data_IF_159201663326
#
_entry.id   IF_159201663326
#
_cell.length_a   1.000
_cell.length_b   1.000
_cell.length_c   1.000
_cell.angle_alpha   90.00
_cell.angle_beta   90.00
_cell.angle_gamma   90.00
#
_symmetry.space_group_name_H-M   'P 1'
#
loop_
_entity.id
_entity.type
_entity.pdbx_description
1 polymer ?
#
# COMPACT_ATOMS: atom_id res chain seq x y z
N UNK A 1 -12.79 -29.22 -3.77
CA UNK A 1 -12.74 -28.55 -2.75
C UNK A 1 -12.51 -27.22 -3.07
N UNK A 2 -13.38 -26.53 -2.89
CA UNK A 2 -13.50 -24.37 -3.71
C UNK A 2 -12.10 -24.41 -2.81
N UNK A 3 -11.78 -23.89 -4.14
CA UNK A 3 -10.54 -22.77 -4.33
C UNK A 3 -10.63 -21.80 -3.26
N UNK A 4 -10.51 -22.04 -2.09
CA UNK A 4 -9.97 -20.94 -1.09
C UNK A 4 -9.71 -19.34 -2.01
N UNK A 5 -10.27 -18.70 -2.26
CA UNK A 5 -9.99 -17.48 -3.00
C UNK A 5 -9.54 -16.87 -2.21
N UNK A 6 -8.11 -17.32 -3.11
CA UNK A 6 -6.36 -16.78 -2.73
C UNK A 6 -6.75 -15.44 -2.90
N UNK A 7 -6.28 -14.24 -1.59
CA UNK A 7 -6.55 -13.10 -1.87
C UNK A 7 -4.76 -12.93 -1.95
N UNK A 8 -5.03 -12.61 -3.47
CA UNK A 8 -3.52 -12.29 -3.88
C UNK A 8 -3.14 -10.60 -3.81
N UNK A 9 -2.11 -10.09 -3.69
CA UNK A 9 -1.87 -8.69 -3.53
C UNK A 9 -1.77 -8.37 -5.24
N UNK A 10 -2.32 -7.62 -6.11
CA UNK A 10 -2.09 -6.33 -6.57
C UNK A 10 -1.33 -5.19 -6.46
N UNK A 11 -0.77 -4.27 -7.73
CA UNK A 11 0.00 -3.62 -7.72
C UNK A 11 -0.59 -2.64 -8.70
N UNK A 12 -0.07 -0.96 -8.12
CA UNK A 12 -0.64 0.72 -8.85
C UNK A 12 0.57 1.49 -8.36
N UNK A 13 1.24 2.07 -9.84
CA UNK A 13 1.89 2.79 -9.62
C UNK A 13 3.30 3.03 -10.41
N UNK A 14 4.07 3.62 -10.14
CA UNK A 14 5.33 3.85 -11.12
C UNK A 14 6.68 2.69 -10.52
N UNK A 15 7.28 2.42 -11.62
CA UNK A 15 8.48 1.81 -11.49
C UNK A 15 9.79 2.21 -12.25
N UNK A 16 10.70 2.16 -11.81
CA UNK A 16 11.96 2.91 -12.56
C UNK A 16 12.00 1.95 -13.89
N UNK A 17 12.06 0.95 -13.35
CA UNK A 17 11.96 -0.33 -15.09
C UNK A 17 10.84 -0.08 -15.74
N UNK A 18 10.12 0.41 -15.16
CA UNK A 18 8.67 1.15 -16.85
C UNK A 18 8.78 2.78 -16.69
N UNK A 19 8.30 3.11 -18.31
CA UNK A 19 8.35 4.14 -18.20
C UNK A 19 6.75 5.22 -18.51
N UNK A 20 6.03 4.06 -18.04
CA UNK A 20 4.60 4.29 -17.68
C UNK A 20 3.74 3.85 -16.45
N UNK A 21 2.66 3.95 -15.42
CA UNK A 21 2.38 3.51 -14.71
C UNK A 21 2.07 2.31 -15.02
N UNK A 22 2.42 0.76 -13.88
CA UNK A 22 2.06 -0.22 -13.65
C UNK A 22 0.80 -0.58 -12.60
N UNK A 23 0.13 -1.82 -13.39
CA UNK A 23 -1.10 -2.20 -12.16
C UNK A 23 -1.21 -3.81 -12.81
N UNK A 24 -1.46 -4.29 -11.88
CA UNK A 24 -2.08 -5.89 -12.14
C UNK A 24 -2.91 -6.22 -10.95
N UNK A 25 -3.69 -6.91 -11.00
CA UNK A 25 -4.09 -7.92 -9.79
C UNK A 25 -5.22 -6.99 -9.04
N UNK A 26 -5.51 -5.65 -9.12
CA UNK A 26 -6.51 -4.69 -8.56
C UNK A 26 -7.57 -4.32 -9.42
N UNK A 27 -8.52 -4.02 -9.25
CA UNK A 27 -10.17 -3.61 -9.99
C UNK A 27 -9.92 -2.61 -9.90
N UNK A 28 -10.10 -1.81 -11.78
CA UNK A 28 -10.30 -0.53 -11.72
C UNK A 28 -11.04 0.49 -11.09
N UNK A 29 -12.16 -0.32 -10.18
CA UNK A 29 -12.91 0.69 -9.11
C UNK A 29 -12.00 1.08 -8.35
N UNK A 30 -11.10 0.30 -7.58
CA UNK A 30 -10.28 0.96 -6.68
C UNK A 30 -9.10 1.50 -6.99
N UNK A 31 -8.59 1.54 -8.10
CA UNK A 31 -7.20 1.71 -8.59
C UNK A 31 -7.65 3.39 -9.04
N UNK A 32 -8.52 3.88 -9.94
CA UNK A 32 -8.81 4.84 -10.11
C UNK A 32 -9.60 5.97 -9.35
N UNK A 33 -9.95 6.13 -7.96
CA UNK A 33 -10.16 6.96 -6.80
C UNK A 33 -9.04 6.97 -5.91
N UNK A 34 -8.30 5.76 -5.65
CA UNK A 34 -7.48 5.60 -5.21
C UNK A 34 -5.91 6.24 -5.53
N UNK A 35 -5.70 5.98 -7.16
CA UNK A 35 -4.47 7.35 -7.77
C UNK A 35 -4.82 8.61 -7.75
N UNK A 36 -6.38 9.15 -7.72
CA UNK A 36 -6.65 10.49 -7.41
C UNK A 36 -6.41 10.78 -6.20
N UNK A 37 -6.59 10.00 -5.47
CA UNK A 37 -5.98 10.53 -3.89
C UNK A 37 -4.86 10.92 -3.56
N UNK A 38 -3.93 9.60 -4.16
CA UNK A 38 -2.14 9.47 -3.88
C UNK A 38 -1.61 11.15 -4.62
N UNK A 39 -2.33 11.40 -6.37
CA UNK A 39 -1.56 11.76 -6.65
C UNK A 39 -2.27 13.68 -5.98
N UNK A 40 -3.13 14.01 -5.60
CA UNK A 40 -3.77 15.11 -4.30
C UNK A 40 -3.04 15.27 -3.10
N UNK A 41 -2.79 14.35 -2.42
CA UNK A 41 -2.26 14.09 -1.00
C UNK A 41 -1.15 13.64 -0.61
N UNK A 42 -0.62 12.44 -1.45
CA UNK A 42 0.68 11.95 -1.11
C UNK A 42 1.66 11.85 -1.93
N UNK A 43 1.35 11.84 -3.71
CA UNK A 43 2.22 12.05 -4.48
C UNK A 43 3.27 13.14 -4.18
N UNK A 44 2.99 14.60 -4.10
CA UNK A 44 3.74 15.84 -4.14
C UNK A 44 5.10 15.61 -2.50
N UNK A 45 4.48 14.89 -1.60
CA UNK A 45 5.17 14.98 -0.55
C UNK A 45 5.81 13.81 -0.07
N UNK A 46 5.74 12.54 -0.96
CA UNK A 46 6.02 11.20 -0.63
C UNK A 46 7.17 10.91 -1.21
N UNK A 47 8.34 11.70 -1.08
CA UNK A 47 9.78 11.18 -2.03
C UNK A 47 10.75 10.11 -1.18
N UNK A 48 11.96 9.54 -1.12
CA UNK A 48 12.58 8.68 -0.40
C UNK A 48 13.31 9.87 0.13
N UNK A 49 14.17 9.51 1.44
CA UNK A 49 14.01 8.67 1.64
C UNK A 49 13.28 7.90 2.84
N UNK A 50 11.30 8.47 2.37
CA UNK A 50 10.17 8.30 3.22
C UNK A 50 10.23 6.54 2.74
N UNK A 51 10.10 6.12 4.47
CA UNK A 51 9.78 4.38 4.74
C UNK A 51 8.73 3.85 3.85
N UNK A 52 8.60 3.05 3.72
CA UNK A 52 7.03 2.17 3.05
C UNK A 52 5.98 2.55 4.27
N UNK A 53 5.06 3.05 3.90
CA UNK A 53 3.78 2.92 4.75
C UNK A 53 2.91 2.13 4.26
N UNK A 54 2.23 1.10 5.44
CA UNK A 54 1.27 0.34 5.80
C UNK A 54 -0.04 1.06 5.73
N UNK A 55 -0.98 0.24 5.04
CA UNK A 55 -2.23 0.97 5.03
C UNK A 55 -4.09 0.21 5.21
N UNK A 56 -5.08 0.23 5.56
CA UNK A 56 -5.66 -0.57 5.99
C UNK A 56 -7.13 0.42 5.37
N UNK A 57 -7.87 0.63 4.04
CA UNK A 57 -9.22 1.03 3.96
C UNK A 57 -10.37 0.14 4.01
N UNK A 58 -11.34 1.06 4.70
CA UNK A 58 -12.70 -0.16 4.51
C UNK A 58 -13.99 0.61 3.64
N UNK A 59 -14.48 -0.18 4.13
CA UNK A 59 -15.94 0.48 2.71
C UNK A 59 -16.41 1.63 3.02
N UNK A 60 -16.26 2.78 3.87
CA UNK A 60 -16.38 4.04 4.05
C UNK A 60 -15.09 4.94 3.06
N UNK A 61 -14.26 4.14 2.51
CA UNK A 61 -13.02 5.11 1.71
C UNK A 61 -13.04 4.29 0.42
N UNK A 62 -12.21 3.34 -0.33
CA UNK A 62 -12.07 2.87 -1.04
C UNK A 62 -12.51 1.60 -1.16
N UNK A 63 -13.13 1.63 -0.40
CA UNK A 63 -13.13 -0.52 -0.29
C UNK A 63 -12.37 -1.25 0.57
N UNK A 64 -12.68 -2.37 0.93
CA UNK A 64 -11.86 -2.78 2.26
C UNK A 64 -10.91 -3.66 1.46
N UNK A 65 -9.65 -3.27 1.64
CA UNK A 65 -8.19 -3.34 1.07
C UNK A 65 -6.82 -3.22 2.23
N UNK A 66 -6.03 -4.03 2.16
CA UNK A 66 -5.09 -3.72 3.02
C UNK A 66 -3.96 -3.79 2.50
N UNK A 67 -2.56 -3.13 2.77
CA UNK A 67 -1.50 -2.78 1.60
C UNK A 67 -0.50 -1.93 2.16
N UNK A 68 0.40 -1.86 1.04
CA UNK A 68 1.75 -0.85 1.64
C UNK A 68 1.51 -0.36 0.13
N UNK A 69 1.90 1.07 0.90
CA UNK A 69 2.36 2.70 -0.09
C UNK A 69 3.63 2.93 0.15
N UNK A 70 4.84 3.16 -1.01
CA UNK A 70 6.03 3.34 -0.94
C UNK A 70 6.52 4.47 -1.71
N UNK A 71 7.28 5.22 -1.22
CA UNK A 71 7.47 6.37 -2.57
C UNK A 71 8.50 5.54 -3.80
N UNK A 72 8.62 6.13 -5.12
CA UNK A 72 8.90 5.51 -6.00
C UNK A 72 8.84 6.93 -7.46
N UNK A 73 10.01 6.44 -8.19
CA UNK A 73 9.99 6.86 -9.19
C UNK A 73 9.76 6.65 -10.49
N UNK A 74 9.33 6.86 -11.71
CA UNK A 74 9.23 6.70 -12.96
C UNK A 74 11.00 6.77 -13.96
N UNK A 75 10.59 5.94 -14.68
CA UNK A 75 12.54 5.93 -15.86
C UNK A 75 12.67 7.37 -15.99
N UNK A 76 11.49 8.29 -16.13
CA UNK A 76 12.20 9.48 -16.39
C UNK A 76 11.90 10.66 -15.25
N UNK A 77 11.88 10.15 -14.33
CA UNK A 77 12.25 10.67 -12.84
C UNK A 77 11.03 11.69 -12.44
N UNK A 78 9.45 11.12 -12.88
CA UNK A 78 8.56 11.53 -12.38
C UNK A 78 8.05 10.71 -10.66
N UNK A 79 7.89 11.62 -10.13
CA UNK A 79 7.35 10.77 -8.82
C UNK A 79 6.48 10.26 -8.60
N UNK A 80 5.94 8.78 -8.56
CA UNK A 80 4.50 8.65 -7.88
C UNK A 80 4.86 7.49 -7.15
N UNK A 81 4.03 7.21 -5.95
CA UNK A 81 3.94 6.36 -5.41
C UNK A 81 3.63 4.75 -5.85
N UNK A 82 4.20 3.86 -5.39
CA UNK A 82 4.27 2.62 -5.50
C UNK A 82 3.53 1.62 -4.55
N UNK A 83 2.53 1.55 -5.02
CA UNK A 83 0.50 0.56 -4.12
C UNK A 83 0.93 -1.00 -4.45
N UNK A 84 1.23 -1.72 -3.05
CA UNK A 84 1.05 -2.79 -3.39
C UNK A 84 -0.49 -3.29 -2.45
N UNK A 85 -1.47 -3.33 -2.98
CA UNK A 85 -2.88 -3.73 -2.28
C UNK A 85 -3.48 -5.48 -2.48
N UNK A 86 -4.27 -5.88 -1.34
CA UNK A 86 -5.11 -6.78 -1.60
C UNK A 86 -6.26 -6.40 -1.11
N UNK A 87 -7.36 -7.00 -1.55
CA UNK A 87 -8.83 -6.54 -1.40
C UNK A 87 -9.15 -7.70 -0.36
N UNK A 88 -9.54 -7.56 0.80
CA UNK A 88 -9.79 -8.42 1.91
C UNK A 88 -11.07 -8.04 2.35
N UNK A 89 -11.85 -9.02 2.73
CA UNK A 89 -13.22 -8.96 3.01
C UNK A 89 -13.88 -8.07 3.82
N UNK A 90 -12.63 -7.99 4.62
CA UNK A 90 -13.30 -6.76 6.15
C UNK A 90 -11.82 -6.42 6.27
N UNK A 91 -11.65 -5.07 6.39
CA UNK A 91 -10.22 -4.18 7.47
C UNK A 91 -10.45 -4.40 8.85
N UNK A 92 -10.11 -4.79 9.29
CA UNK A 92 -9.82 -4.93 11.09
C UNK A 92 -8.52 -4.59 11.56
N UNK A 93 -8.45 -4.13 12.36
CA UNK A 93 -7.00 -3.82 13.19
C UNK A 93 -6.32 -4.30 13.23
N UNK A 94 -6.98 -5.78 13.75
CA UNK A 94 -6.12 -7.13 14.49
C UNK A 94 -5.05 -7.36 13.32
N UNK A 95 -5.43 -7.24 12.00
CA UNK A 95 -4.83 -7.52 11.05
C UNK A 95 -3.42 -7.46 10.69
N UNK A 96 -3.70 -5.58 10.87
CA UNK A 96 -1.54 -4.94 11.47
C UNK A 96 -0.61 -5.79 12.03
N UNK A 97 -1.59 -6.72 13.05
CA UNK A 97 -0.50 -8.21 14.26
C UNK A 97 -0.50 -8.97 13.23
N UNK A 98 -1.76 -9.89 13.02
CA UNK A 98 -1.58 -11.01 12.40
C UNK A 98 -1.30 -11.43 11.03
N UNK A 99 -1.28 -10.20 9.87
CA UNK A 99 -0.54 -9.92 8.77
C UNK A 99 0.99 -9.42 8.62
N UNK A 100 1.62 -9.05 10.11
CA UNK A 100 2.80 -8.61 9.78
C UNK A 100 4.17 -8.94 9.03
N UNK A 101 4.04 -9.94 8.58
CA UNK A 101 5.18 -11.04 8.21
C UNK A 101 4.60 -11.20 6.40
N UNK A 102 3.20 -10.45 6.42
CA UNK A 102 2.88 -10.53 4.69
C UNK A 102 3.16 -8.78 4.55
N UNK A 103 2.75 -8.21 5.77
CA UNK A 103 3.19 -6.37 5.19
C UNK A 103 4.91 -6.52 4.78
N UNK A 104 5.48 -7.35 5.59
CA UNK A 104 6.92 -7.28 5.67
C UNK A 104 7.45 -7.86 4.33
N UNK A 105 7.13 -8.59 4.21
CA UNK A 105 7.26 -9.33 2.72
C UNK A 105 6.39 -8.30 1.90
N UNK A 106 5.71 -7.73 1.40
CA UNK A 106 5.37 -7.11 0.15
C UNK A 106 6.49 -5.67 0.45
N UNK A 107 6.87 -5.32 1.44
CA UNK A 107 7.91 -4.33 1.97
C UNK A 107 9.24 -4.58 0.88
N UNK A 108 9.84 -5.84 1.19
CA UNK A 108 10.93 -6.05 1.25
C UNK A 108 10.79 -6.05 -0.91
N UNK A 109 9.56 -6.77 -1.40
CA UNK A 109 9.30 -6.93 -2.75
C UNK A 109 9.24 -5.52 -3.09
N UNK A 110 8.66 -4.53 -2.78
CA UNK A 110 8.45 -2.94 -3.00
C UNK A 110 9.68 -2.29 -3.34
N UNK A 111 10.49 -2.83 -2.00
CA UNK A 111 11.77 -2.16 -2.37
C UNK A 111 12.94 -2.73 -3.41
N UNK A 112 13.05 -4.02 -3.90
CA UNK A 112 13.05 -4.65 -4.92
C UNK A 112 12.96 -3.67 -5.85
N UNK A 113 11.83 -3.15 -6.30
CA UNK A 113 10.80 -2.86 -7.37
C UNK A 113 11.33 -1.24 -7.48
N UNK A 114 11.42 -1.21 -6.57
CA UNK A 114 11.74 0.98 -6.85
C UNK A 114 12.81 0.93 -7.11
N UNK A 115 13.65 0.15 -6.17
CA UNK A 115 15.27 0.04 -7.03
C UNK A 115 15.58 -0.52 -8.53
N UNK A 116 14.59 -0.61 -8.67
CA UNK A 116 14.79 -1.34 -10.36
C UNK A 116 15.55 -2.59 -10.49
N UNK A 117 15.56 -3.45 -9.02
CA UNK A 117 16.04 -4.78 -9.39
C UNK A 117 15.15 -5.78 -10.10
N UNK A 118 13.92 -5.39 -10.01
CA UNK A 118 13.14 -6.50 -10.35
C UNK A 118 12.01 -5.45 -11.72
N UNK A 119 11.60 -6.28 -12.64
CA UNK A 119 10.27 -5.22 -13.20
C UNK A 119 9.12 -5.49 -12.94
N UNK A 120 7.83 -5.29 -13.17
CA UNK A 120 6.92 -5.36 -13.17
C UNK A 120 5.70 -6.89 -13.26
N UNK A 121 6.69 -7.43 -13.81
CA UNK A 121 6.24 -9.10 -14.24
C UNK A 121 6.72 -9.73 -13.18
N UNK A 122 8.04 -9.63 -12.70
CA UNK A 122 8.83 -10.36 -11.80
C UNK A 122 7.87 -9.85 -10.33
N UNK A 123 7.75 -8.50 -10.36
CA UNK A 123 6.88 -7.65 -9.22
C UNK A 123 5.53 -8.64 -9.22
N UNK A 124 4.88 -9.16 -10.30
CA UNK A 124 3.43 -9.70 -10.34
C UNK A 124 3.91 -11.11 -9.43
N UNK A 125 4.61 -11.98 -10.22
CA UNK A 125 4.95 -13.30 -10.08
C UNK A 125 5.66 -12.95 -8.48
N UNK A 126 6.21 -12.53 -7.74
CA UNK A 126 6.53 -12.61 -6.48
C UNK A 126 4.97 -12.36 -5.78
N UNK A 127 4.29 -11.20 -6.27
CA UNK A 127 3.00 -11.10 -5.27
C UNK A 127 2.06 -12.22 -5.56
N UNK A 128 1.94 -12.95 -6.50
CA UNK A 128 1.31 -14.26 -6.86
C UNK A 128 1.86 -15.13 -5.93
N UNK A 129 2.86 -15.22 -4.54
CA UNK A 129 3.42 -16.52 -3.95
C UNK A 129 3.07 -15.91 -2.91
N UNK A 130 2.76 -15.00 -2.18
CA UNK A 130 2.55 -14.34 -1.24
C UNK A 130 1.02 -13.80 -1.22
N UNK A 131 -0.01 -14.73 -0.84
CA UNK A 131 -1.28 -14.65 -0.34
C UNK A 131 -1.55 -14.29 0.86
N UNK A 132 -2.56 -13.22 0.46
CA UNK A 132 -2.93 -12.51 2.19
C UNK A 132 -3.16 -13.46 3.11
N UNK A 133 -2.76 -13.72 4.68
CA UNK A 133 -3.24 -14.27 5.18
C UNK A 133 -4.59 -14.16 6.00
N UNK A 134 -5.26 -15.27 5.29
CA UNK A 134 -7.35 -14.81 6.24
C UNK A 134 -7.22 -14.98 7.66
N UNK A 135 -6.45 -15.29 8.33
CA UNK A 135 -6.26 -14.88 9.60
C UNK A 135 -7.58 -14.35 10.48
N UNK A 136 -7.93 -15.47 11.24
CA UNK A 136 -9.04 -14.81 12.40
C UNK A 136 -8.36 -13.73 13.42
N UNK A 137 -8.02 -12.44 12.61
CA UNK A 137 -7.88 -11.33 13.11
C UNK A 137 -8.84 -10.70 13.86
N UNK A 138 -8.97 -10.78 15.27
CA UNK A 138 -10.08 -10.03 15.56
C UNK A 138 -9.36 -8.69 16.58
N UNK A 139 -10.43 -7.56 16.33
CA UNK A 139 -10.16 -6.58 16.34
C UNK A 139 -11.16 -5.21 15.83
N UNK A 140 -11.10 -4.06 15.84
CA UNK A 140 -12.17 -3.24 15.42
C UNK A 140 -12.23 -2.85 14.34
N UNK A 141 -13.06 -2.52 13.51
CA UNK A 141 -13.16 -2.94 12.20
C UNK A 141 -12.97 -1.35 11.58
N UNK A 142 -12.06 -1.43 10.71
CA UNK A 142 -11.40 0.22 10.16
C UNK A 142 -12.28 0.26 8.47
N UNK A 143 -13.32 1.49 9.37
CA UNK A 143 -14.50 1.92 8.04
C UNK A 143 -13.85 3.04 6.90
N UNK A 144 -12.32 3.82 7.36
CA UNK A 144 -12.10 4.66 6.45
C UNK A 144 -10.96 4.01 5.78
N UNK A 145 -10.07 5.23 6.37
CA UNK A 145 -8.50 4.87 6.11
C UNK A 145 -7.77 4.94 7.35
N UNK A 146 -6.56 3.69 7.15
CA UNK A 146 -6.21 3.56 9.00
C UNK A 146 -4.12 3.30 8.00
N UNK A 147 -3.24 4.17 8.66
CA UNK A 147 -2.45 4.15 7.99
C UNK A 147 -1.23 3.71 9.07
N UNK A 148 -0.40 3.14 8.80
CA UNK A 148 0.81 3.09 10.03
C UNK A 148 2.21 2.69 9.52
N UNK A 149 3.27 3.25 10.08
CA UNK A 149 4.78 2.53 10.35
C UNK A 149 4.99 1.17 11.02
N UNK A 150 5.80 0.48 10.47
CA UNK A 150 6.43 -0.80 11.50
C UNK A 150 6.73 -0.42 13.19
N UNK A 151 6.99 0.78 13.04
CA UNK A 151 7.78 1.57 14.54
C UNK A 151 6.39 2.49 15.03
N UNK A 152 5.19 2.59 14.60
CA UNK A 152 4.31 3.99 14.85
C UNK A 152 3.23 2.88 15.18
N UNK A 153 2.15 3.90 16.02
CA UNK A 153 0.24 3.48 16.25
C UNK A 153 0.07 3.63 15.00
N UNK A 154 -1.49 3.00 14.72
CA UNK A 154 -2.05 2.99 13.57
C UNK A 154 -3.01 4.60 13.63
N UNK A 155 -2.97 5.14 12.66
CA UNK A 155 -3.91 6.37 12.32
C UNK A 155 -4.62 6.94 11.81
N UNK A 156 -5.44 6.68 12.28
CA UNK A 156 -6.99 7.27 10.91
C UNK A 156 -6.72 8.17 10.23
N UNK A 157 -6.90 7.84 9.11
CA UNK A 157 -7.26 8.83 8.31
C UNK A 157 -8.23 9.15 7.20
N UNK A 158 -8.70 10.61 7.59
CA UNK A 158 -10.17 10.85 6.73
C UNK A 158 -9.67 11.14 5.59
N UNK A 159 -10.02 10.17 4.51
CA UNK A 159 -10.12 10.26 3.09
C UNK A 159 -10.35 11.78 2.44
N UNK A 160 -11.12 12.80 3.25
CA UNK A 160 -11.84 14.27 2.46
C UNK A 160 -10.32 14.87 2.94
N UNK A 161 -10.11 14.59 4.58
CA UNK A 161 -9.34 15.97 5.20
C UNK A 161 -7.47 14.90 5.59
N UNK A 162 -7.01 14.49 4.62
CA UNK A 162 -5.79 13.37 4.93
C UNK A 162 -4.60 14.13 5.38
N UNK A 163 -4.68 15.44 5.55
CA UNK A 163 -3.45 16.54 5.66
C UNK A 163 -2.58 16.19 6.73
N UNK A 164 -3.51 16.45 8.05
CA UNK A 164 -2.89 16.42 9.43
C UNK A 164 -2.21 15.22 9.52
N UNK A 165 -2.96 13.85 9.25
CA UNK A 165 -2.48 12.68 9.34
C UNK A 165 -1.25 12.24 8.86
N UNK A 166 -1.05 12.71 7.66
CA UNK A 166 -0.40 12.77 6.61
C UNK A 166 1.19 13.37 7.28
N UNK A 167 0.63 14.65 7.30
CA UNK A 167 2.06 15.29 7.39
C UNK A 167 2.22 14.56 9.28
N UNK A 168 1.79 14.26 10.03
CA UNK A 168 2.34 13.57 11.19
C UNK A 168 3.06 11.87 10.95
N UNK A 169 2.87 11.66 9.89
CA UNK A 169 3.35 10.00 9.29
C UNK A 169 4.43 10.44 8.93
N UNK A 170 4.61 11.54 8.12
CA UNK A 170 5.74 12.16 7.00
C UNK A 170 6.73 12.66 8.21
N UNK A 171 6.42 13.49 8.95
CA UNK A 171 7.24 14.36 9.88
C UNK A 171 8.15 13.83 10.88
N UNK A 172 8.12 12.32 11.03
CA UNK A 172 9.01 11.74 11.64
C UNK A 172 9.93 11.04 11.21
N UNK A 173 9.91 11.62 10.27
CA UNK A 173 11.03 10.88 9.02
C UNK A 173 12.22 12.36 8.59
N UNK A 174 11.72 13.38 9.30
CA UNK A 174 12.56 14.87 9.11
C UNK A 174 13.48 14.54 10.14
N UNK A 175 13.10 13.97 11.66
CA UNK A 175 13.97 14.53 13.05
C UNK A 175 15.10 13.21 12.79
N UNK A 176 15.16 12.68 11.85
CA UNK A 176 16.34 11.54 11.92
C UNK A 176 17.33 11.82 11.01
N UNK A 177 17.38 13.29 10.27
CA UNK A 177 18.52 13.98 9.16
C UNK A 177 19.77 14.71 10.35
#
# INVERSE_FOLDING_TARGET
>A
MPDEDLILPGYFGKLPTAGDFVTGGLASGFVQPWDRWLSRHLARHFEPPHPPLRFLLGPDAFGPMAGVVMPSTDRISRRFPLTLAAAVPEAITGMTIAAEDWFEALEEIGDLARSGKIDANALAANLATLPFPAATAEGEPVRRMAFWKPSSDLIDVDPEAPRAALDYLLAECREAG
#
